data_IF_466248939987
#
_entry.id   IF_466248939987
#
_cell.length_a   1.000
_cell.length_b   1.000
_cell.length_c   1.000
_cell.angle_alpha   90.00
_cell.angle_beta   90.00
_cell.angle_gamma   90.00
#
_symmetry.space_group_name_H-M   'P 1'
#
loop_
_entity.id
_entity.type
_entity.pdbx_description
1 polymer ?
#
# COMPACT_ATOMS: atom_id res chain seq x y z
N UNK A 1 6.22 -0.63 27.99
CA UNK A 1 5.36 -0.07 27.59
C UNK A 1 5.97 0.38 26.38
N UNK A 2 5.20 0.49 25.35
CA UNK A 2 5.66 1.02 23.60
C UNK A 2 6.16 2.45 23.92
N UNK A 3 6.73 3.03 23.24
CA UNK A 3 6.44 5.21 23.11
C UNK A 3 5.49 5.10 22.20
N UNK A 4 4.94 6.77 22.44
CA UNK A 4 4.14 7.07 21.17
C UNK A 4 4.35 6.70 19.96
N UNK A 5 5.81 6.79 19.59
CA UNK A 5 6.69 7.34 18.48
C UNK A 5 6.42 5.58 17.85
N UNK A 6 6.59 4.92 18.80
CA UNK A 6 6.54 3.11 18.61
C UNK A 6 5.48 2.99 17.89
N UNK A 7 4.01 3.45 18.69
CA UNK A 7 2.59 2.63 18.62
C UNK A 7 2.02 3.93 16.93
N UNK A 8 2.47 5.14 17.01
CA UNK A 8 2.58 5.71 15.84
C UNK A 8 3.13 5.13 14.26
N UNK A 9 4.61 4.70 14.30
CA UNK A 9 5.04 3.43 13.91
C UNK A 9 4.38 2.44 13.76
N UNK A 10 4.19 1.56 14.40
CA UNK A 10 3.34 0.71 14.40
C UNK A 10 2.05 0.39 13.84
N UNK A 11 1.19 1.98 14.01
CA UNK A 11 0.15 1.76 13.27
C UNK A 11 0.35 2.47 11.95
N UNK A 12 1.26 2.71 11.72
CA UNK A 12 1.42 3.57 10.23
C UNK A 12 1.41 2.46 9.22
N UNK A 13 2.12 1.42 9.43
CA UNK A 13 2.90 0.05 9.03
C UNK A 13 1.97 -0.48 8.79
N UNK A 14 0.69 -0.49 10.13
CA UNK A 14 -0.53 -1.51 9.66
C UNK A 14 -1.60 -0.60 8.47
N UNK A 15 -1.65 0.26 8.63
CA UNK A 15 -2.44 0.93 7.85
C UNK A 15 -1.96 1.04 6.11
N UNK A 16 -0.80 1.27 6.14
CA UNK A 16 0.23 1.36 4.89
C UNK A 16 -0.12 0.16 4.11
N UNK A 17 -0.02 -0.94 5.07
CA UNK A 17 0.22 -2.56 4.81
C UNK A 17 -1.42 -2.64 4.28
N UNK A 18 -2.52 -2.41 5.20
CA UNK A 18 -3.46 -2.45 4.81
C UNK A 18 -4.05 -1.94 3.06
N UNK A 19 -3.79 -0.79 3.24
CA UNK A 19 -4.29 0.09 2.10
C UNK A 19 -3.27 -0.27 0.73
N UNK A 20 -1.96 -0.35 0.49
CA UNK A 20 -1.46 -1.00 -0.25
C UNK A 20 -2.01 -2.32 -0.86
N UNK A 21 -2.19 -3.22 -0.22
CA UNK A 21 -3.27 -4.51 -0.64
C UNK A 21 -4.45 -4.60 -1.24
N UNK A 22 -5.30 -3.22 -0.41
CA UNK A 22 -6.68 -3.44 -1.17
C UNK A 22 -6.55 -2.51 -2.18
N UNK A 23 -5.62 -1.85 -2.55
CA UNK A 23 -5.55 -1.22 -3.91
C UNK A 23 -4.73 -2.16 -5.02
N UNK A 24 -3.65 -3.23 -4.41
CA UNK A 24 -2.96 -3.97 -5.38
C UNK A 24 -4.07 -5.41 -5.67
N UNK A 25 -4.52 -5.77 -4.49
CA UNK A 25 -5.13 -6.79 -4.60
C UNK A 25 -6.56 -6.53 -5.72
N UNK A 26 -6.90 -4.95 -5.28
CA UNK A 26 -8.56 -4.56 -6.05
C UNK A 26 -8.02 -4.14 -7.37
N UNK A 27 -6.94 -3.94 -8.36
CA UNK A 27 -6.16 -3.86 -9.11
C UNK A 27 -6.41 -5.56 -9.87
N UNK A 28 -6.27 -6.34 -9.43
CA UNK A 28 -5.96 -7.64 -9.90
C UNK A 28 -6.96 -8.29 -9.87
N UNK A 29 -8.32 -8.03 -8.94
CA UNK A 29 -9.42 -8.54 -8.97
C UNK A 29 -10.49 -7.89 -10.31
N UNK A 30 -10.20 -6.04 -10.41
CA UNK A 30 -10.86 -5.56 -11.82
C UNK A 30 -10.35 -6.10 -12.56
N UNK A 31 -8.56 -6.69 -12.83
CA UNK A 31 -8.37 -7.39 -14.07
C UNK A 31 -9.02 -8.29 -14.26
N UNK A 32 -9.57 -9.45 -13.56
CA UNK A 32 -10.29 -10.17 -13.62
C UNK A 32 -11.32 -10.01 -13.87
N UNK A 33 -12.25 -9.11 -13.02
CA UNK A 33 -13.38 -8.78 -13.91
C UNK A 33 -13.80 -8.13 -15.27
N UNK A 34 -12.71 -7.69 -15.57
CA UNK A 34 -13.15 -6.65 -16.72
C UNK A 34 -12.63 -7.58 -17.81
N UNK A 35 -11.96 -9.04 -17.48
CA UNK A 35 -11.03 -9.55 -18.46
C UNK A 35 -9.89 -9.11 -19.32
N UNK A 36 -8.94 -8.20 -18.13
CA UNK A 36 -8.09 -8.17 -18.36
C UNK A 36 -7.97 -6.42 -18.71
N UNK A 37 -8.75 -5.68 -18.73
CA UNK A 37 -9.36 -4.47 -18.93
C UNK A 37 -8.00 -3.61 -18.17
N UNK A 38 -7.57 -3.82 -17.10
CA UNK A 38 -6.09 -3.06 -16.29
C UNK A 38 -5.37 -3.75 -17.40
N UNK A 39 -4.64 -5.20 -16.96
CA UNK A 39 -3.88 -5.18 -17.91
C UNK A 39 -2.70 -5.71 -16.89
N UNK A 40 -1.53 -6.48 -17.19
CA UNK A 40 0.06 -6.20 -16.30
C UNK A 40 0.66 -5.14 -15.71
N UNK A 41 0.37 -4.34 -16.99
CA UNK A 41 1.26 -2.67 -16.43
C UNK A 41 0.47 -2.15 -15.51
N UNK A 42 -1.22 -2.10 -15.76
CA UNK A 42 -1.95 -1.35 -15.04
C UNK A 42 -1.49 -1.80 -13.26
N UNK A 43 -1.63 -3.22 -13.53
CA UNK A 43 -1.52 -3.86 -11.99
C UNK A 43 -0.37 -3.60 -11.15
N UNK A 44 0.57 -3.53 -12.49
CA UNK A 44 2.20 -3.09 -12.09
C UNK A 44 2.37 -1.39 -11.34
N UNK A 45 1.44 -0.51 -12.02
CA UNK A 45 1.53 0.79 -11.58
C UNK A 45 0.52 0.94 -9.95
N UNK A 46 -0.33 0.60 -10.20
CA UNK A 46 -1.43 0.51 -9.06
C UNK A 46 -0.28 -0.05 -8.09
N UNK A 47 0.49 -1.35 -8.13
CA UNK A 47 1.00 -0.95 -6.58
C UNK A 47 2.50 -0.44 -6.42
N UNK A 48 2.79 0.05 -7.70
CA UNK A 48 4.29 1.09 -7.59
C UNK A 48 3.32 2.78 -6.89
N UNK A 49 2.32 3.09 -7.59
CA UNK A 49 1.81 4.49 -7.08
C UNK A 49 1.19 4.34 -6.37
N UNK A 50 0.79 3.59 -5.37
CA UNK A 50 0.30 3.42 -3.85
C UNK A 50 1.78 3.03 -3.16
N UNK A 51 2.05 2.62 -3.37
CA UNK A 51 3.65 2.18 -2.39
C UNK A 51 4.13 3.55 -2.66
N UNK A 52 4.52 4.14 -3.51
CA UNK A 52 5.36 5.63 -4.11
C UNK A 52 4.82 6.80 -2.81
N UNK A 53 3.27 6.47 -2.97
CA UNK A 53 2.30 7.54 -2.40
C UNK A 53 2.18 7.18 -0.31
N UNK A 54 2.02 5.93 -0.09
CA UNK A 54 2.00 5.89 1.25
C UNK A 54 3.42 6.04 2.00
N UNK A 55 4.56 5.73 1.11
CA UNK A 55 5.70 5.81 1.51
C UNK A 55 6.20 7.54 1.90
N UNK A 56 5.75 8.22 0.98
CA UNK A 56 6.25 9.25 0.64
C UNK A 56 5.45 9.79 2.03
N UNK A 57 3.77 9.30 2.32
CA UNK A 57 3.48 10.07 3.44
C UNK A 57 3.49 9.39 4.83
N UNK A 58 4.00 8.20 4.65
CA UNK A 58 4.09 7.70 6.09
C UNK A 58 5.79 7.11 6.55
N UNK A 59 6.83 7.58 5.33
CA UNK A 59 8.03 7.45 5.69
C UNK A 59 8.60 8.13 7.05
N UNK A 60 8.51 9.40 7.08
CA UNK A 60 8.72 9.99 8.51
C UNK A 60 7.99 9.15 10.04
N UNK A 61 7.54 8.84 9.98
CA UNK A 61 6.56 8.30 10.97
C UNK A 61 7.12 6.77 11.47
N UNK A 62 7.40 5.83 10.18
CA UNK A 62 7.77 4.61 10.12
C UNK A 62 8.83 4.11 9.27
N UNK A 63 9.35 4.60 8.39
CA UNK A 63 10.30 4.64 7.49
C UNK A 63 9.38 4.05 5.95
N UNK A 64 8.29 3.86 6.13
CA UNK A 64 7.49 3.18 4.92
C UNK A 64 7.65 1.89 4.49
N UNK A 65 8.41 1.08 5.33
CA UNK A 65 8.63 -0.44 4.89
C UNK A 65 7.55 -1.38 4.29
N UNK A 66 6.19 -0.82 4.85
CA UNK A 66 4.53 -1.68 4.51
C UNK A 66 5.07 -3.30 4.71
N UNK A 67 5.19 -3.95 5.41
CA UNK A 67 5.87 -5.33 5.48
C UNK A 67 4.70 -6.15 6.31
#
# INVERSE_FOLDING_TARGET
MPSRTLIAALAAEAIGTFLFFVVGAGAVIMDAQTGGAVGLIGIALAHGLVLAALGTAFAPISGGQFN
#
